data_IF_342984957160
#
_entry.id   IF_342984957160
#
_cell.length_a   1.000
_cell.length_b   1.000
_cell.length_c   1.000
_cell.angle_alpha   90.00
_cell.angle_beta   90.00
_cell.angle_gamma   90.00
#
_symmetry.space_group_name_H-M   'P 1'
#
loop_
_entity.id
_entity.type
_entity.pdbx_description
1 polymer ?
#
# COMPACT_ATOMS: atom_id res chain seq x y z
N UNK A 1 -7.00 -17.45 11.65
CA UNK A 1 -6.27 -17.91 10.36
C UNK A 1 -7.54 -19.12 9.94
N UNK A 2 -7.80 -18.89 8.33
CA UNK A 2 -8.04 -19.98 7.66
C UNK A 2 -7.45 -19.59 5.96
N UNK A 3 -7.19 -20.79 5.83
CA UNK A 3 -6.65 -21.22 4.70
C UNK A 3 -7.70 -21.22 3.58
N UNK A 4 -8.05 -20.44 2.34
CA UNK A 4 -8.87 -20.40 1.60
C UNK A 4 -8.33 -20.76 0.01
N UNK A 5 -6.94 -20.94 -0.15
CA UNK A 5 -6.61 -21.41 -1.23
C UNK A 5 -4.76 -21.32 -0.95
N UNK A 6 -3.65 -22.50 -1.56
CA UNK A 6 -2.57 -22.36 -1.51
C UNK A 6 -2.13 -23.32 -3.01
N UNK A 7 -1.13 -22.38 -4.02
CA UNK A 7 -0.80 -22.58 -5.19
C UNK A 7 0.55 -22.82 -5.16
N UNK A 8 1.64 -23.73 -5.77
CA UNK A 8 2.72 -23.55 -6.32
C UNK A 8 2.84 -22.35 -7.04
N UNK A 9 4.10 -22.18 -7.15
CA UNK A 9 4.11 -20.37 -7.49
C UNK A 9 5.67 -20.02 -7.41
N UNK A 10 6.41 -19.97 -8.76
CA UNK A 10 7.79 -19.71 -8.31
C UNK A 10 9.00 -20.09 -7.28
N UNK A 11 8.64 -21.78 -7.58
CA UNK A 11 9.33 -22.39 -6.56
C UNK A 11 8.50 -22.39 -5.03
N UNK A 12 8.04 -20.93 -5.05
CA UNK A 12 7.39 -20.91 -3.51
C UNK A 12 6.35 -21.12 -3.31
N UNK A 13 5.36 -20.76 -2.46
CA UNK A 13 3.69 -20.62 -2.74
C UNK A 13 3.00 -19.65 -2.52
N UNK A 14 2.08 -19.32 -3.12
CA UNK A 14 0.97 -18.07 -3.09
C UNK A 14 -0.42 -18.41 -2.79
N UNK A 15 -0.56 -18.51 -1.12
CA UNK A 15 -2.07 -18.55 -0.34
C UNK A 15 -3.00 -17.28 -0.33
N UNK A 16 -4.14 -17.57 -0.54
CA UNK A 16 -4.75 -16.62 0.33
C UNK A 16 -5.70 -17.22 1.55
N UNK A 17 -5.53 -16.13 2.47
CA UNK A 17 -6.09 -16.67 3.98
C UNK A 17 -6.97 -15.51 4.54
N UNK A 18 -7.60 -15.48 5.21
CA UNK A 18 -8.09 -14.78 6.45
C UNK A 18 -8.39 -15.01 7.99
N UNK A 19 -8.37 -13.70 8.15
CA UNK A 19 -8.22 -13.87 9.52
C UNK A 19 -9.58 -12.88 10.04
N UNK A 20 -10.06 -12.87 11.56
CA UNK A 20 -10.98 -12.01 12.18
C UNK A 20 -10.06 -10.95 12.45
N UNK A 21 -9.95 -9.78 11.72
CA UNK A 21 -9.91 -8.27 12.49
C UNK A 21 -10.79 -7.34 13.29
N UNK A 22 -10.19 -6.87 14.34
CA UNK A 22 -10.71 -5.94 15.77
C UNK A 22 -11.24 -5.17 14.95
N UNK A 23 -10.00 -4.11 14.51
CA UNK A 23 -9.64 -3.00 13.81
C UNK A 23 -11.25 -3.10 12.90
N UNK A 24 -11.44 -3.74 11.89
CA UNK A 24 -12.47 -3.65 10.68
C UNK A 24 -13.95 -4.28 11.50
N UNK A 25 -13.79 -4.78 12.39
CA UNK A 25 -14.77 -5.59 13.11
C UNK A 25 -15.59 -6.76 12.26
N UNK A 26 -14.48 -7.43 11.53
CA UNK A 26 -15.22 -8.38 10.32
C UNK A 26 -13.86 -9.37 9.82
N UNK A 27 -14.31 -9.94 8.57
CA UNK A 27 -12.99 -11.07 8.47
C UNK A 27 -12.59 -10.23 7.33
N UNK A 28 -11.43 -10.19 7.19
CA UNK A 28 -10.28 -9.48 6.15
C UNK A 28 -9.42 -10.69 5.83
N UNK A 29 -8.82 -10.47 4.01
CA UNK A 29 -8.35 -11.53 3.77
C UNK A 29 -6.94 -10.96 2.63
N UNK A 30 -6.48 -11.72 2.91
CA UNK A 30 -4.64 -11.52 2.19
C UNK A 30 -4.47 -12.40 1.46
N UNK A 31 -3.41 -12.10 0.30
CA UNK A 31 -2.86 -13.01 -0.37
C UNK A 31 -1.37 -12.91 0.18
N UNK A 32 -0.82 -14.51 0.46
CA UNK A 32 0.49 -14.62 0.62
C UNK A 32 1.21 -15.40 -0.54
N UNK A 33 2.66 -14.30 -0.60
CA UNK A 33 3.61 -15.55 -1.51
C UNK A 33 4.55 -15.43 -0.98
N UNK A 34 5.15 -17.17 -0.61
CA UNK A 34 6.03 -17.49 0.27
C UNK A 34 7.24 -17.76 -0.73
N UNK A 35 8.30 -17.00 -0.42
CA UNK A 35 9.57 -17.96 -1.28
C UNK A 35 10.21 -19.71 -0.83
N UNK A 36 10.88 -20.01 -1.90
CA UNK A 36 11.35 -21.03 -1.52
C UNK A 36 11.89 -21.14 0.23
N UNK A 37 12.92 -20.39 0.15
CA UNK A 37 13.84 -19.81 1.36
C UNK A 37 13.10 -19.30 2.98
N UNK A 38 11.69 -19.06 2.64
CA UNK A 38 11.11 -19.52 3.96
C UNK A 38 10.84 -20.89 4.72
N UNK A 39 10.85 -21.84 3.89
CA UNK A 39 10.90 -23.02 4.08
C UNK A 39 12.38 -23.63 5.44
N UNK A 40 12.99 -22.25 5.11
CA UNK A 40 14.41 -22.32 5.89
C UNK A 40 14.76 -21.64 6.72
N UNK A 41 13.57 -21.02 7.34
CA UNK A 41 13.88 -19.60 8.09
C UNK A 41 12.67 -18.52 7.30
N UNK A 42 12.75 -17.70 8.57
CA UNK A 42 12.24 -16.34 8.59
C UNK A 42 12.94 -15.16 7.52
N UNK A 43 11.60 -14.80 6.56
CA UNK A 43 11.88 -14.14 5.21
C UNK A 43 11.52 -12.66 5.56
N UNK A 44 12.55 -11.76 4.69
CA UNK A 44 11.93 -10.58 4.70
C UNK A 44 11.10 -10.43 3.97
N UNK A 45 9.76 -9.63 3.75
CA UNK A 45 8.62 -8.63 4.20
C UNK A 45 8.45 -7.79 3.36
N UNK A 46 7.84 -7.63 1.98
CA UNK A 46 7.40 -6.69 0.96
C UNK A 46 5.42 -6.18 1.05
N UNK A 47 4.93 -5.62 2.04
CA UNK A 47 3.32 -5.46 1.61
C UNK A 47 3.36 -4.69 0.15
N UNK A 48 2.41 -5.16 -0.40
CA UNK A 48 1.97 -4.40 -1.81
C UNK A 48 0.23 -3.92 -1.46
N UNK A 49 -0.29 -2.68 -1.11
CA UNK A 49 -1.47 -2.16 -1.25
C UNK A 49 -1.93 -1.66 -2.55
N UNK A 50 -3.17 -2.22 -3.11
CA UNK A 50 -3.89 -2.31 -4.02
C UNK A 50 -4.34 -0.85 -4.30
N UNK A 51 -4.89 -0.21 -5.58
CA UNK A 51 -5.93 0.55 -6.13
C UNK A 51 -6.89 1.07 -5.57
N UNK A 52 -7.45 1.68 -5.82
CA UNK A 52 -9.51 1.80 -6.02
C UNK A 52 -9.83 1.00 -6.77
N UNK A 53 -11.05 0.17 -6.97
CA UNK A 53 -11.56 -0.93 -7.23
C UNK A 53 -11.13 -2.32 -6.90
N UNK A 54 -10.07 -2.24 -6.56
CA UNK A 54 -9.26 -3.83 -6.39
C UNK A 54 -9.68 -4.64 -4.70
N UNK A 55 -9.01 -5.80 -4.84
CA UNK A 55 -9.12 -6.29 -3.18
C UNK A 55 -7.63 -7.05 -3.34
N UNK A 56 -7.37 -8.11 -2.74
CA UNK A 56 -6.01 -8.77 -2.64
C UNK A 56 -5.73 -9.33 -3.57
N UNK A 57 -6.71 -9.24 -4.79
CA UNK A 57 -6.25 -10.43 -5.68
C UNK A 57 -6.01 -9.15 -6.78
N UNK A 58 -5.75 -8.50 -7.18
CA UNK A 58 -5.31 -7.66 -8.59
C UNK A 58 -3.92 -7.81 -8.58
N UNK A 59 -3.41 -7.06 -7.40
CA UNK A 59 -1.77 -6.98 -7.45
C UNK A 59 -1.54 -8.28 -7.75
N UNK A 60 -1.65 -9.31 -6.81
CA UNK A 60 -1.29 -10.66 -6.37
C UNK A 60 -1.03 -11.51 -7.92
N UNK A 61 -2.40 -10.76 -9.17
CA UNK A 61 -2.40 -11.86 -10.17
C UNK A 61 -2.22 -11.15 -11.34
N UNK A 62 -1.70 -10.09 -10.95
CA UNK A 62 -1.82 -8.64 -12.27
C UNK A 62 0.02 -7.95 -12.25
N UNK A 63 0.62 -7.85 -10.98
CA UNK A 63 2.28 -7.52 -11.03
C UNK A 63 3.09 -8.07 -11.30
N UNK A 64 3.19 -9.32 -11.76
CA UNK A 64 4.08 -10.37 -11.68
C UNK A 64 4.96 -10.15 -11.00
N UNK A 65 5.13 -9.91 -9.55
CA UNK A 65 5.79 -9.13 -8.66
C UNK A 65 6.46 -10.59 -7.94
N UNK A 66 5.75 -11.35 -8.06
CA UNK A 66 6.52 -13.22 -7.25
C UNK A 66 7.28 -13.56 -7.89
N UNK A 67 7.41 -13.02 -9.19
CA UNK A 67 8.66 -13.45 -9.99
C UNK A 67 10.31 -13.25 -9.30
N UNK A 68 10.03 -11.80 -9.34
CA UNK A 68 11.31 -11.08 -8.57
C UNK A 68 11.32 -11.61 -7.33
N UNK A 69 10.65 -11.59 -6.54
CA UNK A 69 10.33 -11.86 -4.96
C UNK A 69 11.46 -13.14 -4.84
N UNK A 70 10.82 -14.17 -5.54
CA UNK A 70 11.39 -15.32 -5.18
C UNK A 70 12.84 -15.31 -5.97
N UNK A 71 13.22 -14.72 -6.73
CA UNK A 71 14.77 -14.51 -7.06
C UNK A 71 15.77 -13.65 -5.73
N UNK A 72 14.80 -12.98 -5.23
CA UNK A 72 15.65 -12.32 -3.91
C UNK A 72 15.07 -12.91 -2.83
N UNK A 73 14.25 -14.10 -2.34
CA UNK A 73 13.85 -14.44 -1.04
C UNK A 73 12.89 -13.90 -0.25
N UNK A 74 12.49 -12.53 -1.03
CA UNK A 74 11.36 -12.02 -0.16
C UNK A 74 10.36 -12.22 -0.08
N UNK A 75 9.03 -12.74 0.77
CA UNK A 75 7.46 -12.81 0.38
C UNK A 75 6.69 -11.50 0.42
N UNK A 76 5.85 -12.00 -0.29
CA UNK A 76 4.82 -10.38 -0.53
C UNK A 76 3.46 -10.84 0.13
N UNK A 77 2.96 -9.55 0.53
CA UNK A 77 2.11 -9.52 0.98
C UNK A 77 0.95 -8.74 0.39
N UNK A 78 -0.69 -9.17 0.73
CA UNK A 78 -1.45 -8.46 -0.69
C UNK A 78 -2.73 -8.40 0.02
N UNK A 79 -2.67 -7.42 1.06
CA UNK A 79 -3.90 -6.90 1.71
C UNK A 79 -5.05 -6.75 0.62
N UNK A 80 -6.41 -7.06 1.49
CA UNK A 80 -7.83 -6.19 0.48
C UNK A 80 -7.51 -4.49 0.97
N UNK A 81 -8.40 -4.20 -0.05
CA UNK A 81 -8.20 -2.66 0.24
C UNK A 81 -9.21 -1.83 0.85
N UNK A 82 -10.37 -2.80 1.23
CA UNK A 82 -11.31 -2.06 2.60
C UNK A 82 -11.83 -3.37 3.30
N UNK A 83 -12.40 -3.28 4.43
CA UNK A 83 -13.23 -4.03 4.98
C UNK A 83 -14.97 -4.40 3.94
N UNK A 84 -15.39 -5.96 4.01
CA UNK A 84 -16.45 -6.07 3.43
C UNK A 84 -17.06 -6.84 4.52
N UNK A 85 -18.48 -7.56 3.83
CA UNK A 85 -19.36 -7.96 4.30
C UNK A 85 -20.66 -7.39 4.50
N UNK A 86 -21.41 -8.16 5.48
CA UNK A 86 -22.76 -7.56 6.01
C UNK A 86 -22.72 -6.51 7.19
N UNK A 87 -23.25 -5.54 6.57
CA UNK A 87 -23.50 -4.31 7.74
C UNK A 87 -21.92 -3.27 7.74
N UNK A 88 -21.67 -3.57 6.21
CA UNK A 88 -20.19 -2.06 6.06
C UNK A 88 -20.89 -1.14 5.15
N UNK A 89 -20.58 -0.22 5.64
CA UNK A 89 -20.58 0.45 4.73
C UNK A 89 -20.44 1.06 3.26
N UNK A 90 -20.95 1.23 2.07
CA UNK A 90 -20.96 1.43 1.15
C UNK A 90 -21.63 2.54 -0.07
N UNK A 91 -21.06 3.09 -1.06
CA UNK A 91 -22.28 3.54 -2.37
C UNK A 91 -22.28 3.45 -3.39
N UNK A 92 -22.98 3.87 -4.06
CA UNK A 92 -22.93 3.70 -5.77
C UNK A 92 -21.76 4.48 -6.34
N UNK A 93 -20.82 4.84 -5.86
CA UNK A 93 -19.27 5.46 -6.28
C UNK A 93 -18.11 4.67 -6.47
N UNK A 94 -17.20 4.87 -7.05
CA UNK A 94 -15.87 3.84 -6.94
C UNK A 94 -15.11 4.54 -6.25
N UNK A 95 -14.96 5.71 -6.17
CA UNK A 95 -13.71 6.36 -5.09
C UNK A 95 -14.38 6.51 -3.48
N UNK A 96 -15.06 6.12 -3.28
CA UNK A 96 -15.53 6.02 -1.16
C UNK A 96 -16.31 4.81 -1.61
N UNK A 97 -16.20 4.02 -0.03
CA UNK A 97 -16.76 2.84 0.49
C UNK A 97 -16.24 1.53 -0.08
N UNK A 98 -16.84 0.25 -0.38
CA UNK A 98 -16.00 -0.59 -0.72
C UNK A 98 -14.86 -0.38 -1.91
N UNK A 99 -13.53 -0.99 -1.67
CA UNK A 99 -12.10 -0.88 -1.88
C UNK A 99 -11.90 1.04 -2.43
N UNK A 100 -12.56 1.53 -1.60
CA UNK A 100 -11.83 2.84 -1.96
C UNK A 100 -11.80 3.36 0.12
N UNK A 101 -11.21 2.59 0.65
CA UNK A 101 -10.91 3.09 1.57
C UNK A 101 -9.45 4.05 1.93
N UNK A 102 -8.80 4.40 1.41
CA UNK A 102 -7.62 5.37 1.33
C UNK A 102 -6.69 5.20 2.24
N UNK A 103 -6.90 4.08 2.85
CA UNK A 103 -5.84 3.12 4.02
C UNK A 103 -6.02 4.55 4.98
N UNK A 104 -7.13 5.12 5.38
CA UNK A 104 -7.09 5.78 6.67
C UNK A 104 -7.66 4.86 7.82
N UNK A 105 -8.33 5.73 8.57
CA UNK A 105 -9.08 4.90 10.05
C UNK A 105 -10.06 6.29 9.77
N UNK A 106 -11.20 5.94 9.42
CA UNK A 106 -12.43 6.91 9.13
C UNK A 106 -12.76 7.43 10.36
N UNK A 107 -13.17 8.40 10.83
CA UNK A 107 -13.68 9.06 12.21
C UNK A 107 -14.91 9.10 12.05
N UNK A 108 -15.75 8.95 10.64
CA UNK A 108 -17.12 9.67 10.29
C UNK A 108 -18.07 8.93 9.96
N UNK A 109 -19.22 8.92 10.75
CA UNK A 109 -20.23 8.08 10.17
C UNK A 109 -20.94 8.11 8.78
N UNK A 110 -21.21 6.91 7.86
CA UNK A 110 -20.88 5.50 8.63
C UNK A 110 -19.63 4.55 8.50
N UNK A 111 -19.47 5.25 7.80
CA UNK A 111 -17.64 4.97 7.68
C UNK A 111 -16.49 4.19 8.78
N UNK A 112 -16.95 5.28 10.13
CA UNK A 112 -16.20 4.71 11.26
C UNK A 112 -16.06 3.39 11.63
N UNK A 113 -17.52 2.80 11.76
CA UNK A 113 -17.37 1.27 12.64
C UNK A 113 -16.18 0.01 12.14
N UNK A 114 -16.13 0.68 10.64
CA UNK A 114 -15.36 -0.64 9.97
C UNK A 114 -14.00 -0.18 9.06
N UNK A 115 -14.17 1.49 9.03
CA UNK A 115 -12.74 1.61 7.78
C UNK A 115 -11.81 2.28 8.68
N UNK A 116 -11.22 1.21 8.96
CA UNK A 116 -10.22 1.11 10.18
C UNK A 116 -8.63 1.04 9.13
N UNK A 117 -8.78 1.41 8.79
CA UNK A 117 -7.72 0.76 8.00
C UNK A 117 -6.21 0.91 8.12
N UNK A 118 -5.59 1.98 8.42
CA UNK A 118 -4.36 2.26 8.76
C UNK A 118 -4.06 1.00 10.40
N UNK A 119 -5.06 1.58 10.95
CA UNK A 119 -4.80 0.28 12.09
C UNK A 119 -5.03 -0.99 11.30
N UNK A 120 -5.34 -1.45 11.02
CA UNK A 120 -5.61 -2.91 10.34
C UNK A 120 -4.70 -3.01 9.78
N UNK A 121 -3.75 -2.42 9.09
CA UNK A 121 -2.18 -2.56 8.01
C UNK A 121 -1.47 -2.52 9.02
N UNK A 122 -1.57 -1.48 10.00
CA UNK A 122 0.05 -1.90 11.04
C UNK A 122 0.02 -2.28 12.01
N UNK A 123 -1.20 -3.00 12.33
CA UNK A 123 -1.71 -3.98 13.72
C UNK A 123 -1.83 -4.99 13.75
N UNK A 124 -3.51 -5.13 12.65
CA UNK A 124 -4.05 -6.75 12.98
C UNK A 124 -3.43 -7.90 11.63
N UNK A 125 -2.81 -6.99 10.53
CA UNK A 125 -2.10 -8.06 9.54
C UNK A 125 -1.29 -8.02 10.04
N UNK A 126 -0.28 -7.16 10.78
CA UNK A 126 1.41 -7.85 11.39
C UNK A 126 0.97 -8.72 12.64
N UNK A 127 0.05 -8.39 13.47
CA UNK A 127 -0.09 -9.50 14.14
C UNK A 127 -0.64 -10.99 13.16
N UNK A 128 -1.33 -10.98 12.46
CA UNK A 128 -1.96 -12.20 11.37
C UNK A 128 -0.62 -12.78 10.82
N UNK A 129 0.31 -12.18 10.09
CA UNK A 129 1.67 -12.61 9.69
C UNK A 129 2.41 -13.39 10.38
N UNK A 130 2.68 -13.15 11.81
CA UNK A 130 3.16 -13.22 12.95
C UNK A 130 3.14 -14.87 12.88
N UNK A 131 2.01 -15.42 12.53
CA UNK A 131 2.38 -17.03 12.76
C UNK A 131 2.71 -17.72 10.84
N UNK A 132 3.16 -16.79 10.34
CA UNK A 132 4.24 -17.65 8.84
C UNK A 132 5.35 -17.13 9.47
N UNK A 133 6.80 -17.93 8.20
CA UNK A 133 7.91 -17.82 8.75
C UNK A 133 8.35 -16.70 7.98
N UNK A 134 8.13 -15.21 8.91
CA UNK A 134 8.49 -13.95 8.06
C UNK A 134 9.08 -13.11 9.17
N UNK A 135 10.08 -12.80 9.06
CA UNK A 135 10.68 -11.76 9.49
C UNK A 135 10.16 -10.29 9.89
N UNK A 136 9.50 -10.14 10.55
CA UNK A 136 8.69 -9.19 10.87
C UNK A 136 9.64 -7.57 11.56
N UNK A 137 10.58 -7.96 11.69
CA UNK A 137 11.78 -6.61 12.01
C UNK A 137 12.41 -5.87 10.57
N UNK A 138 12.31 -7.12 9.35
CA UNK A 138 12.53 -6.46 7.97
C UNK A 138 11.08 -6.66 7.31
N UNK A 139 10.37 -4.98 7.19
CA UNK A 139 9.48 -5.02 6.07
C UNK A 139 9.71 -4.00 5.75
N UNK A 140 9.21 -3.60 4.40
CA UNK A 140 8.74 -2.75 3.71
C UNK A 140 7.34 -2.73 2.77
N UNK A 141 6.90 -1.25 2.52
CA UNK A 141 5.72 -1.17 1.77
C UNK A 141 5.87 -0.76 0.22
N UNK A 142 5.07 -1.09 -0.48
CA UNK A 142 5.03 -0.53 -2.01
C UNK A 142 3.11 -0.74 -1.89
N UNK A 143 2.61 0.09 -2.95
CA UNK A 143 1.53 0.20 -3.81
C UNK A 143 1.43 1.27 -5.04
N UNK A 144 0.23 0.68 -5.12
CA UNK A 144 -0.18 1.58 -6.83
C UNK A 144 -2.00 2.51 -6.51
N UNK A 145 -1.33 4.03 -7.01
CA UNK A 145 -2.43 4.64 -6.98
C UNK A 145 -3.11 4.80 -5.69
N UNK A 146 -4.58 4.47 -5.07
CA UNK A 146 -5.04 4.80 -3.73
C UNK A 146 -3.77 4.13 -2.44
N UNK A 147 -3.43 2.84 -3.18
CA UNK A 147 -2.81 1.94 -2.54
C UNK A 147 -1.61 2.47 -2.11
N UNK A 148 -0.78 3.27 -3.29
CA UNK A 148 0.72 4.04 -3.43
C UNK A 148 0.54 5.34 -2.20
N UNK A 149 -0.88 6.19 -2.40
CA UNK A 149 -1.36 6.98 -1.12
C UNK A 149 -1.08 6.54 0.26
N UNK A 150 -1.77 5.25 0.32
CA UNK A 150 -1.32 3.90 1.41
C UNK A 150 -0.10 3.81 1.95
N UNK A 151 0.75 3.44 1.21
CA UNK A 151 2.55 3.32 1.41
C UNK A 151 3.17 4.11 1.54
N UNK A 152 3.07 5.36 0.93
CA UNK A 152 3.43 6.64 1.41
C UNK A 152 3.37 7.48 2.37
N UNK A 153 1.80 7.21 2.66
CA UNK A 153 1.50 7.64 4.13
C UNK A 153 1.28 6.97 6.02
N UNK A 154 1.68 5.34 5.52
CA UNK A 154 1.70 4.83 6.62
C UNK A 154 2.97 4.84 6.59
N UNK A 155 4.47 5.10 5.79
CA UNK A 155 5.81 5.15 5.80
C UNK A 155 6.13 6.03 6.55
N UNK A 156 5.61 7.30 6.26
CA UNK A 156 5.60 8.83 7.17
C UNK A 156 4.98 8.58 7.95
N UNK A 157 4.54 8.40 8.51
CA UNK A 157 3.68 8.28 9.71
C UNK A 157 4.30 7.35 11.10
N UNK A 158 4.72 5.89 10.29
CA UNK A 158 5.12 4.90 11.15
C UNK A 158 6.94 4.44 10.83
N UNK A 159 7.66 5.39 10.81
CA UNK A 159 9.37 5.70 10.02
C UNK A 159 9.61 4.19 10.77
N UNK A 160 9.91 3.61 11.66
CA UNK A 160 10.10 2.67 12.74
C UNK A 160 9.55 1.48 11.99
N UNK A 161 8.80 1.26 11.27
CA UNK A 161 8.00 0.27 10.62
C UNK A 161 8.53 -0.48 9.09
N UNK A 162 9.07 0.72 8.79
CA UNK A 162 8.83 0.01 7.09
C UNK A 162 10.76 0.43 7.04
N UNK A 163 11.61 -0.34 6.36
CA UNK A 163 12.79 -0.40 5.48
C UNK A 163 13.00 0.96 4.67
N UNK A 164 12.05 0.84 3.64
CA UNK A 164 11.80 1.47 2.67
C UNK A 164 10.21 1.46 2.13
N UNK A 165 10.05 2.91 1.07
CA UNK A 165 8.92 2.87 0.66
C UNK A 165 8.77 3.00 -0.77
N UNK A 166 8.15 2.28 -1.39
CA UNK A 166 8.05 2.09 -3.26
C UNK A 166 5.84 2.73 -3.44
N UNK A 167 6.25 3.16 -4.79
CA UNK A 167 4.45 3.93 -4.93
C UNK A 167 4.64 4.16 -6.68
N UNK A 168 3.72 3.13 -7.22
CA UNK A 168 3.13 3.37 -8.73
C UNK A 168 2.40 4.26 -8.80
N UNK A 169 2.17 5.34 -9.48
CA UNK A 169 1.63 6.53 -9.37
C UNK A 169 0.19 6.40 -8.56
N UNK A 170 1.09 7.68 -7.34
CA UNK A 170 0.28 7.62 -6.16
C UNK A 170 -0.31 8.65 -6.15
N UNK A 171 -1.46 8.63 -5.36
CA UNK A 171 -2.38 10.64 -4.91
C UNK A 171 -1.05 10.79 -3.82
N UNK A 172 -0.45 11.91 -4.52
CA UNK A 172 0.62 12.15 -3.21
C UNK A 172 -0.15 13.32 -2.56
N UNK A 173 -0.81 14.35 -3.56
CA UNK A 173 -1.39 15.42 -2.33
C UNK A 173 -2.86 15.44 -2.52
N UNK A 174 -3.66 14.39 -1.81
CA UNK A 174 -4.88 14.83 -2.22
C UNK A 174 -5.53 16.06 -1.16
N UNK A 175 -5.48 16.60 -0.51
CA UNK A 175 -5.35 17.52 -0.01
C UNK A 175 -5.20 19.00 -0.78
N UNK A 176 -4.73 19.16 -1.78
CA UNK A 176 -4.66 19.94 -3.30
C UNK A 176 -6.02 19.94 -4.13
N UNK A 177 -6.46 18.68 -4.25
CA UNK A 177 -7.19 18.45 -5.21
C UNK A 177 -8.57 18.36 -4.28
N UNK A 178 -10.08 18.95 -5.17
CA UNK A 178 -11.02 18.81 -4.60
C UNK A 178 -11.88 17.05 -4.87
N UNK A 179 -10.90 16.25 -5.57
CA UNK A 179 -11.18 14.69 -5.53
C UNK A 179 -10.88 14.52 -4.11
N UNK A 180 -9.90 14.99 -3.91
CA UNK A 180 -8.95 14.07 -2.41
C UNK A 180 -9.89 14.78 -0.98
N UNK A 181 -9.74 15.98 -1.20
CA UNK A 181 -10.83 16.76 -0.11
C UNK A 181 -12.43 15.79 0.01
N UNK A 182 -12.94 15.81 -0.90
CA UNK A 182 -14.07 14.62 -0.80
C UNK A 182 -13.97 13.59 -0.16
N UNK A 183 -12.92 12.80 -0.64
CA UNK A 183 -12.68 11.38 0.60
C UNK A 183 -12.11 11.85 2.05
N UNK A 184 -11.13 12.86 2.46
CA UNK A 184 -11.32 13.11 3.72
C UNK A 184 -12.18 13.72 3.61
N UNK A 185 -13.30 14.29 3.49
CA UNK A 185 -14.00 15.20 4.35
C UNK A 185 -15.01 14.20 4.21
N UNK A 186 -15.33 13.42 4.09
CA UNK A 186 -16.12 11.90 4.57
C UNK A 186 -15.77 11.53 5.08
N UNK A 187 -14.47 10.83 4.99
CA UNK A 187 -14.11 9.72 6.39
C UNK A 187 -13.48 10.27 7.41
N UNK A 188 -12.90 11.78 7.39
CA UNK A 188 -12.08 12.26 8.12
C UNK A 188 -12.90 13.66 9.23
N UNK A 189 -13.98 14.16 8.48
CA UNK A 189 -14.96 15.57 8.52
C UNK A 189 -14.16 16.35 7.88
N UNK A 190 -14.82 17.63 8.16
CA UNK A 190 -14.97 18.87 7.26
C UNK A 190 -13.39 19.73 8.03
N UNK A 191 -12.88 19.55 9.65
CA UNK A 191 -11.94 19.58 9.85
C UNK A 191 -10.13 19.66 9.22
N UNK A 192 -10.01 20.45 8.64
CA UNK A 192 -9.19 20.37 7.29
C UNK A 192 -7.67 20.02 8.58
N UNK A 193 -7.63 20.53 9.42
CA UNK A 193 -6.31 20.41 10.17
C UNK A 193 -6.41 18.92 10.12
N UNK A 194 -7.17 18.43 10.52
CA UNK A 194 -6.44 16.38 10.42
C UNK A 194 -6.37 16.02 9.17
N UNK A 195 -6.46 16.24 8.03
CA UNK A 195 -6.11 15.78 6.90
C UNK A 195 -4.74 16.01 6.47
N UNK A 196 -3.50 16.76 6.96
CA UNK A 196 -2.39 16.69 6.78
C UNK A 196 -1.60 15.91 7.23
N UNK A 197 -2.45 14.99 8.34
CA UNK A 197 -1.46 13.69 8.98
C UNK A 197 -1.96 12.50 7.72
N UNK A 198 -2.52 12.55 7.03
CA UNK A 198 -2.61 11.63 5.72
C UNK A 198 -2.90 12.10 4.77
N UNK A 199 -1.97 13.34 4.07
CA UNK A 199 -1.51 13.61 3.13
C UNK A 199 0.25 13.27 2.63
N UNK A 200 0.35 12.26 1.88
CA UNK A 200 2.21 12.40 2.01
C UNK A 200 3.29 13.27 1.71
N UNK A 201 2.49 14.33 0.68
CA UNK A 201 3.06 15.54 0.56
C UNK A 201 3.57 16.73 1.77
N UNK A 202 2.50 16.81 2.68
CA UNK A 202 2.34 17.66 4.02
C UNK A 202 3.01 16.64 5.29
N UNK A 203 3.11 15.09 4.79
CA UNK A 203 3.94 14.78 5.87
C UNK A 203 5.20 14.41 5.50
N UNK A 204 5.81 14.64 4.59
CA UNK A 204 7.14 14.65 4.15
C UNK A 204 7.76 16.46 4.24
N UNK A 205 7.05 17.37 4.29
CA UNK A 205 7.12 18.45 4.50
C UNK A 205 7.66 18.66 5.76
N UNK A 206 6.68 18.15 6.77
CA UNK A 206 6.43 18.21 8.45
C UNK A 206 7.49 17.67 8.98
N UNK A 207 7.73 15.89 8.58
CA UNK A 207 8.31 15.03 9.26
C UNK A 207 10.16 14.69 8.75
N UNK A 208 10.14 15.39 7.17
CA UNK A 208 10.74 14.45 6.69
C UNK A 208 10.64 12.72 6.70
N UNK A 209 11.94 12.23 5.97
CA UNK A 209 11.98 10.42 5.97
C UNK A 209 13.25 10.35 5.98
N UNK A 210 13.61 9.20 6.50
CA UNK A 210 15.30 9.54 6.78
C UNK A 210 15.42 7.37 5.77
N UNK A 211 14.60 7.08 5.16
CA UNK A 211 14.33 5.86 4.75
C UNK A 211 14.36 5.40 3.21
N UNK A 212 15.20 4.99 2.26
CA UNK A 212 14.80 5.08 0.68
C UNK A 212 13.53 4.79 0.46
N UNK A 213 13.15 5.98 -0.77
CA UNK A 213 11.73 6.19 -1.30
C UNK A 213 11.93 5.96 -2.52
N UNK A 214 10.87 5.78 -3.77
CA UNK A 214 10.77 5.56 -4.63
C UNK A 214 9.27 5.39 -5.24
N UNK A 215 9.13 6.84 -6.37
CA UNK A 215 8.21 6.27 -7.11
C UNK A 215 8.45 6.64 -8.37
N UNK A 216 7.34 6.06 -9.18
CA UNK A 216 7.46 5.94 -10.76
C UNK A 216 5.91 6.65 -11.12
N UNK A 217 5.83 7.21 -11.95
CA UNK A 217 4.76 8.21 -12.77
C UNK A 217 4.93 8.06 -13.91
N UNK A 218 3.87 7.27 -14.68
CA UNK A 218 3.37 7.25 -16.13
C UNK A 218 3.26 8.82 -16.47
N UNK A 219 3.56 9.26 -17.82
CA UNK A 219 3.49 10.42 -17.83
C UNK A 219 2.28 10.26 -18.94
N UNK A 220 1.49 9.55 -19.63
CA UNK A 220 0.25 9.24 -20.13
C UNK A 220 -0.68 8.65 -19.30
N UNK A 221 -0.62 9.14 -18.05
CA UNK A 221 -1.71 8.45 -16.90
C UNK A 221 -2.88 9.30 -16.73
N UNK A 222 -4.12 8.56 -16.93
CA UNK A 222 -5.38 9.72 -16.89
C UNK A 222 -5.43 10.49 -16.15
N UNK A 223 -4.95 9.80 -14.97
CA UNK A 223 -4.90 11.01 -13.71
C UNK A 223 -3.81 11.53 -12.90
N UNK A 224 -2.65 11.91 -14.18
CA UNK A 224 -1.70 12.29 -13.72
C UNK A 224 -1.78 14.00 -13.04
N UNK A 225 -2.83 14.26 -13.41
CA UNK A 225 -3.33 16.09 -13.19
C UNK A 225 -3.87 15.91 -11.48
N UNK A 226 -4.07 15.12 -10.91
CA UNK A 226 -5.06 14.69 -9.67
C UNK A 226 -4.15 13.89 -8.43
N UNK A 227 -3.08 13.30 -9.41
CA UNK A 227 -2.00 12.46 -8.50
C UNK A 227 -0.70 13.24 -7.88
N UNK A 228 -0.54 14.68 -8.41
CA UNK A 228 0.16 15.21 -7.68
C UNK A 228 1.51 15.27 -7.54
N UNK A 229 2.35 14.72 -8.06
CA UNK A 229 3.46 13.90 -7.43
C UNK A 229 4.68 14.92 -7.90
N UNK A 230 4.58 15.91 -8.66
CA UNK A 230 5.44 16.87 -8.72
C UNK A 230 5.86 17.57 -7.23
N UNK A 231 4.34 17.58 -6.54
CA UNK A 231 4.36 18.19 -5.13
C UNK A 231 5.23 17.18 -4.40
N UNK A 232 4.72 16.06 -4.29
CA UNK A 232 5.82 15.51 -3.54
C UNK A 232 7.23 15.08 -3.73
N UNK A 233 7.45 15.20 -5.11
CA UNK A 233 8.77 15.33 -5.68
C UNK A 233 9.75 16.53 -4.96
N UNK A 234 8.46 17.82 -4.91
CA UNK A 234 9.23 19.17 -4.77
C UNK A 234 9.88 18.76 -2.98
N UNK A 235 8.57 18.41 -1.89
CA UNK A 235 8.92 18.22 -0.96
C UNK A 235 9.77 17.20 -0.50
N UNK A 236 10.06 15.83 -0.92
CA UNK A 236 11.08 15.30 -0.67
C UNK A 236 12.64 16.13 -0.91
N UNK A 237 12.79 16.94 -2.50
CA UNK A 237 14.19 17.60 -2.45
C UNK A 237 14.01 18.55 -1.26
N UNK A 238 12.71 19.64 -0.46
CA UNK A 238 12.53 20.11 0.17
C UNK A 238 13.65 19.44 1.93
N UNK A 239 13.52 18.35 1.94
CA UNK A 239 13.37 17.71 2.94
C UNK A 239 14.57 16.87 3.00
N UNK A 240 15.38 17.05 1.63
CA UNK A 240 16.42 16.68 1.60
C UNK A 240 16.76 14.74 1.44
N UNK A 241 15.13 13.66 1.46
CA UNK A 241 15.05 12.83 1.77
C UNK A 241 15.83 12.10 0.40
N UNK A 242 15.98 10.67 1.19
CA UNK A 242 16.53 9.93 0.33
C UNK A 242 15.44 9.04 -1.04
N UNK A 243 15.10 10.11 -2.13
CA UNK A 243 13.97 10.22 -2.85
C UNK A 243 14.55 9.78 -4.34
N UNK A 244 14.11 8.65 -5.64
CA UNK A 244 13.88 8.92 -6.41
C UNK A 244 12.69 8.81 -6.76
N UNK A 245 12.11 9.76 -7.45
CA UNK A 245 10.98 9.96 -8.66
C UNK A 245 11.14 10.04 -9.97
N UNK A 246 10.49 8.78 -10.59
CA UNK A 246 11.04 8.78 -12.39
C UNK A 246 9.56 8.83 -12.93
N UNK A 247 10.15 9.65 -13.96
CA UNK A 247 8.93 9.69 -14.59
C UNK A 247 8.84 8.50 -16.12
N UNK A 248 7.74 7.54 -16.52
CA UNK A 248 8.29 6.47 -17.30
C UNK A 248 7.01 7.41 -18.60
N UNK A 249 8.06 7.81 -19.51
CA UNK A 249 7.24 8.11 -20.37
C UNK A 249 6.70 7.30 -21.07
N UNK A 250 4.98 7.51 -21.78
CA UNK A 250 4.05 7.55 -22.42
C UNK A 250 3.18 6.07 -21.42
N UNK A 251 4.04 5.81 -20.81
CA UNK A 251 2.73 4.52 -19.83
C UNK A 251 1.78 5.16 -19.04
N UNK A 252 1.09 4.49 -18.57
CA UNK A 252 -1.24 4.97 -17.87
C UNK A 252 -0.73 4.36 -16.99
N UNK A 253 -1.84 4.24 -15.94
CA UNK A 253 -2.14 4.24 -14.91
C UNK A 253 -2.74 2.40 -14.63
N UNK A 254 -2.28 1.48 -15.68
CA UNK A 254 -2.21 0.27 -16.11
C UNK A 254 -1.76 -0.73 -14.79
N UNK A 255 -2.05 -2.04 -14.52
CA UNK A 255 -1.22 -2.96 -14.31
C UNK A 255 -0.05 -3.48 -15.38
N UNK A 256 -0.37 -2.68 -16.78
CA UNK A 256 0.89 -2.62 -18.13
C UNK A 256 1.86 -2.07 -17.26
N UNK A 257 1.76 -0.96 -17.39
CA UNK A 257 3.15 -0.08 -16.40
C UNK A 257 3.67 -0.94 -15.29
N UNK A 258 2.75 -1.26 -13.94
CA UNK A 258 3.76 -2.04 -12.87
C UNK A 258 3.85 -2.82 -13.16
N UNK A 259 3.52 -3.82 -14.19
CA UNK A 259 4.55 -4.76 -14.65
C UNK A 259 6.17 -4.97 -15.78
N UNK A 260 5.84 -3.34 -15.79
CA UNK A 260 7.16 -3.05 -16.51
C UNK A 260 8.28 -2.88 -16.05
N UNK A 261 7.34 -2.40 -14.59
CA UNK A 261 8.82 -1.64 -13.24
C UNK A 261 8.73 -2.16 -12.09
N UNK A 262 8.26 -3.53 -12.04
CA UNK A 262 7.89 -3.90 -10.33
C UNK A 262 9.12 -4.53 -10.61
N UNK A 263 10.09 -5.27 -11.35
CA UNK A 263 11.47 -5.86 -11.12
C UNK A 263 12.41 -4.70 -10.11
N UNK A 264 12.49 -3.66 -10.92
CA UNK A 264 13.25 -2.87 -9.78
C UNK A 264 12.78 -2.11 -8.73
N UNK A 265 11.47 -2.42 -8.41
CA UNK A 265 10.57 -1.86 -7.36
C UNK A 265 10.85 -3.30 -6.23
N UNK A 266 10.32 -4.24 -6.86
CA UNK A 266 11.43 -5.62 -5.84
C UNK A 266 13.01 -5.45 -5.60
N UNK A 267 13.45 -4.88 -6.54
CA UNK A 267 15.17 -4.85 -6.09
C UNK A 267 15.25 -4.11 -5.07
N UNK A 268 15.04 -2.79 -5.47
CA UNK A 268 14.97 -1.22 -4.70
C UNK A 268 14.57 -2.43 -2.74
N UNK A 269 13.74 -2.75 -2.63
CA UNK A 269 13.24 -2.84 -1.56
C UNK A 269 14.44 -4.03 -1.20
N UNK A 270 14.70 -4.94 -1.71
CA UNK A 270 15.75 -6.20 -1.27
C UNK A 270 16.61 -5.52 -1.09
N UNK A 271 17.10 -4.51 -1.28
CA UNK A 271 18.44 -3.34 -1.02
C UNK A 271 18.12 -3.23 0.24
N UNK A 272 17.55 -2.65 0.78
CA UNK A 272 16.88 -2.07 2.04
C UNK A 272 16.41 -2.92 3.32
N UNK A 273 16.00 -4.14 2.65
CA UNK A 273 15.12 -5.28 3.51
C UNK A 273 16.67 -6.24 4.20
N UNK A 274 17.80 -6.21 3.13
CA UNK A 274 18.87 -6.95 3.50
C UNK A 274 20.35 -5.70 3.70
N UNK A 275 20.27 -4.63 4.01
CA UNK A 275 21.26 -3.63 4.53
C UNK A 275 20.92 -3.92 6.05
#
# INVERSE_FOLDING_TARGET
>A
MDTISENKCFGGTQGVYSHASAATGGTMTFGLFLPEEAANGPVPVLIYLSGLTCTHENAMTKSGAQAFAAEQGIALVFPDTSPRGDGVADTDGFDMGLAASFYVDATQDPWKPHYQMETYITRDLMQALADFPLDMDRVSITGHSMGGHGALTLALKHPDMFRSVSAFSPICHPTASDWGQRQFEGYLGSDKSVWADHDATLLMRSNGYDKPVLVDQGTADQFYDKLNTGDFAAACADARADAQIRLQSGYDHSYFFIASFIADHVDFHAQALYA
#
